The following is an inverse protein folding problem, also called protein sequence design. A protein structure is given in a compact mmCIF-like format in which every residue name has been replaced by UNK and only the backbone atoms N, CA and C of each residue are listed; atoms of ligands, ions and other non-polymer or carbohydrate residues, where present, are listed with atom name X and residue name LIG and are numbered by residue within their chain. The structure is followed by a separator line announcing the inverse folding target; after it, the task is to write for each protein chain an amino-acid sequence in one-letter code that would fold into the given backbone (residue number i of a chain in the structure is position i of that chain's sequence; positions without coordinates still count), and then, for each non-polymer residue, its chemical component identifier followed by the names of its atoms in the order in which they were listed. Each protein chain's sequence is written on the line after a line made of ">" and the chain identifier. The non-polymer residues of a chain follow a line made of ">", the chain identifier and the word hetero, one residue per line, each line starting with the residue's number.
data_IF_265931619208
#
_entry.id   IF_265931619208
#
_cell.length_a   1.000
_cell.length_b   1.000
_cell.length_c   1.000
_cell.angle_alpha   90.00
_cell.angle_beta   90.00
_cell.angle_gamma   90.00
#
_symmetry.space_group_name_H-M   'P 1'
#
loop_
_entity.id
_entity.type
_entity.pdbx_description
1 polymer ?
#
# COMPACT_ATOMS: atom_id res chain seq x y z
N UNK A 1 -17.46 -16.48 -17.16
CA UNK A 1 -16.28 -15.84 -17.48
C UNK A 1 -15.32 -15.34 -16.95
N UNK A 2 -14.05 -15.97 -17.72
CA UNK A 2 -12.88 -15.83 -16.67
C UNK A 2 -12.67 -14.21 -16.86
N UNK A 3 -12.17 -13.65 -15.97
CA UNK A 3 -11.91 -12.30 -16.26
C UNK A 3 -10.14 -12.67 -15.82
N UNK A 4 -9.65 -13.20 -17.42
CA UNK A 4 -8.00 -13.00 -17.18
C UNK A 4 -7.72 -11.65 -16.94
N UNK A 5 -6.96 -10.90 -15.56
CA UNK A 5 -6.75 -9.67 -15.66
C UNK A 5 -5.05 -10.76 -15.51
N UNK A 6 -4.28 -10.67 -16.87
CA UNK A 6 -3.12 -10.97 -16.65
C UNK A 6 -2.17 -10.39 -16.00
N UNK A 7 -1.75 -10.72 -14.74
CA UNK A 7 -0.60 -10.40 -13.82
C UNK A 7 0.33 -11.11 -14.51
N UNK A 8 1.69 -9.95 -14.26
CA UNK A 8 3.13 -10.65 -14.49
C UNK A 8 3.50 -11.38 -13.38
N UNK A 9 4.57 -11.84 -13.21
CA UNK A 9 5.62 -12.41 -12.53
C UNK A 9 5.81 -11.36 -11.24
N UNK A 10 5.89 -10.18 -11.67
CA UNK A 10 6.28 -9.38 -10.72
C UNK A 10 4.96 -8.64 -9.60
N UNK A 11 4.09 -9.08 -10.42
CA UNK A 11 2.53 -8.77 -9.66
C UNK A 11 2.25 -10.16 -9.03
N UNK A 12 2.88 -11.06 -9.18
CA UNK A 12 2.28 -12.53 -8.48
C UNK A 12 3.54 -12.28 -7.58
N UNK A 13 4.43 -11.98 -7.05
CA UNK A 13 5.60 -11.89 -6.49
C UNK A 13 5.20 -10.75 -5.57
N UNK A 14 4.20 -9.43 -5.83
CA UNK A 14 4.27 -8.65 -4.73
C UNK A 14 2.82 -9.12 -3.80
N UNK A 15 1.79 -9.68 -4.93
CA UNK A 15 0.82 -10.41 -3.79
C UNK A 15 0.90 -11.46 -2.80
N UNK A 16 2.40 -12.39 -3.28
CA UNK A 16 2.82 -13.10 -2.34
C UNK A 16 3.77 -12.33 -1.02
N UNK A 17 4.55 -11.38 -1.54
CA UNK A 17 5.11 -10.39 -0.42
C UNK A 17 4.13 -10.05 0.55
N UNK A 18 3.04 -8.93 0.36
CA UNK A 18 2.21 -8.05 0.55
C UNK A 18 1.16 -9.56 1.54
N UNK A 19 0.94 -10.51 0.70
CA UNK A 19 -0.04 -11.82 1.67
C UNK A 19 0.94 -12.29 2.83
N UNK A 20 1.98 -12.53 2.94
CA UNK A 20 3.02 -13.04 3.72
C UNK A 20 2.77 -12.22 4.87
N UNK A 21 3.14 -10.89 4.46
CA UNK A 21 3.40 -10.01 5.32
C UNK A 21 1.98 -9.55 6.49
N UNK A 22 1.50 -9.56 5.64
CA UNK A 22 -0.53 -9.21 5.98
C UNK A 22 -0.86 -10.57 6.95
N UNK A 23 -0.62 -11.30 6.55
CA UNK A 23 -0.55 -12.58 7.69
C UNK A 23 0.29 -12.89 8.38
N UNK A 24 1.30 -12.47 8.93
CA UNK A 24 2.30 -12.17 10.21
C UNK A 24 2.20 -11.15 10.71
N UNK A 25 2.02 -10.10 10.30
CA UNK A 25 1.98 -9.00 11.26
C UNK A 25 0.67 -7.87 11.23
N UNK A 26 -0.43 -8.64 10.66
CA UNK A 26 -1.61 -7.63 10.27
C UNK A 26 -2.49 -8.59 11.31
N UNK A 27 -3.01 -9.60 10.46
CA UNK A 27 -4.16 -10.43 10.90
C UNK A 27 -4.21 -11.37 12.41
N UNK A 28 -2.65 -11.26 12.62
CA UNK A 28 -2.98 -11.73 14.49
C UNK A 28 -3.28 -10.53 15.69
N UNK A 29 -3.05 -9.33 14.94
CA UNK A 29 -3.81 -8.32 15.72
C UNK A 29 -4.97 -7.31 15.29
N UNK A 30 -5.87 -8.23 14.19
CA UNK A 30 -6.83 -7.84 13.67
C UNK A 30 -7.98 -7.35 14.62
N UNK A 31 -8.21 -7.94 15.45
CA UNK A 31 -9.19 -8.24 16.45
C UNK A 31 -9.10 -7.35 16.98
N UNK A 32 -7.80 -6.71 17.84
CA UNK A 32 -7.30 -6.29 18.94
C UNK A 32 -7.20 -4.57 18.05
N UNK A 33 -7.00 -4.31 16.61
CA UNK A 33 -7.49 -3.44 16.05
C UNK A 33 -8.87 -2.67 16.34
N UNK A 34 -9.89 -4.00 16.15
CA UNK A 34 -11.07 -3.50 15.84
C UNK A 34 -12.11 -3.56 17.16
N UNK A 35 -11.41 -4.16 18.34
CA UNK A 35 -11.91 -4.01 19.71
C UNK A 35 -10.99 -2.49 20.02
N UNK A 36 -10.32 -2.41 19.99
CA UNK A 36 -9.55 -1.22 20.26
C UNK A 36 -9.84 0.42 19.68
N UNK A 37 -10.23 0.07 18.42
CA UNK A 37 -10.12 1.53 17.68
C UNK A 37 -9.44 2.03 17.20
N UNK A 38 -8.30 1.08 17.55
CA UNK A 38 -6.84 1.91 17.36
C UNK A 38 -5.77 1.50 16.13
N UNK A 39 -5.09 2.21 15.38
CA UNK A 39 -4.29 1.91 14.20
C UNK A 39 -3.13 1.62 14.77
N UNK A 40 -2.58 0.70 14.62
CA UNK A 40 -1.30 0.12 15.32
C UNK A 40 0.16 0.97 14.34
N UNK A 41 0.26 2.22 14.82
CA UNK A 41 1.52 3.37 14.65
C UNK A 41 2.43 2.29 13.77
N UNK A 42 3.09 1.59 13.98
CA UNK A 42 4.45 0.85 13.52
C UNK A 42 3.97 0.61 12.68
N UNK A 43 2.58 -0.35 12.07
CA UNK A 43 2.73 -0.65 10.92
C UNK A 43 2.79 0.26 9.40
N UNK A 44 2.63 2.02 9.31
CA UNK A 44 3.46 2.58 8.59
C UNK A 44 4.51 2.38 8.28
N UNK A 45 5.35 2.46 9.70
CA UNK A 45 7.14 1.82 9.16
C UNK A 45 7.31 1.04 8.50
N UNK A 46 6.63 -0.66 9.07
CA UNK A 46 7.01 -1.52 8.20
C UNK A 46 6.01 -1.92 6.85
N UNK A 47 5.49 -1.34 6.59
CA UNK A 47 4.38 -0.73 4.91
C UNK A 47 5.54 0.25 4.17
N UNK A 48 6.40 0.90 4.81
CA UNK A 48 7.03 1.82 4.39
C UNK A 48 8.24 0.84 3.96
N UNK A 49 8.79 0.09 4.57
CA UNK A 49 10.34 -0.67 4.60
C UNK A 49 9.79 -1.64 3.33
N UNK A 50 8.25 -1.95 3.01
CA UNK A 50 8.38 -2.88 1.60
C UNK A 50 7.86 -1.98 0.71
N UNK A 51 8.10 -0.82 0.96
CA UNK A 51 7.84 0.26 -0.55
C UNK A 51 6.35 0.25 -0.92
N UNK A 52 5.82 -0.04 0.01
CA UNK A 52 4.07 -0.20 -0.44
C UNK A 52 3.46 0.92 -0.08
N UNK A 53 4.27 2.51 0.47
CA UNK A 53 3.56 3.60 1.03
C UNK A 53 3.43 4.27 -0.37
N UNK A 54 4.20 3.92 -1.03
CA UNK A 54 4.38 5.01 -2.39
C UNK A 54 4.55 3.61 -3.88
N UNK A 55 4.04 3.01 -3.45
CA UNK A 55 3.88 2.22 -4.40
C UNK A 55 3.77 2.32 -6.02
N UNK A 56 3.02 3.61 -6.27
CA UNK A 56 2.89 4.33 -7.75
C UNK A 56 3.40 5.12 -8.23
N UNK A 57 4.34 5.38 -7.00
CA UNK A 57 5.32 6.98 -7.14
C UNK A 57 6.48 6.11 -8.03
N UNK A 58 7.18 7.35 -8.73
CA UNK A 58 8.63 7.31 -9.44
C UNK A 58 9.40 6.57 -8.66
N UNK A 59 10.44 6.14 -8.94
CA UNK A 59 11.93 5.85 -7.62
C UNK A 59 12.20 7.09 -7.52
N UNK A 60 12.38 8.03 -8.80
CA UNK A 60 13.11 9.39 -8.71
C UNK A 60 12.43 9.94 -7.13
N UNK A 61 11.46 9.88 -6.71
CA UNK A 61 10.70 10.78 -5.63
C UNK A 61 10.89 9.66 -4.21
N UNK A 62 11.39 8.70 -4.27
CA UNK A 62 11.34 7.65 -3.45
C UNK A 62 10.71 6.64 -3.55
N UNK A 63 9.46 6.98 -4.38
CA UNK A 63 8.59 5.69 -4.66
C UNK A 63 8.90 3.93 -5.55
N UNK A 64 8.27 3.00 -5.26
CA UNK A 64 8.54 1.85 -5.53
C UNK A 64 8.31 1.90 -7.26
N UNK A 65 7.83 2.89 -8.38
CA UNK A 65 7.27 2.96 -9.73
C UNK A 65 6.45 1.84 -10.31
N UNK A 66 5.60 1.25 -9.22
CA UNK A 66 4.74 -0.05 -9.74
C UNK A 66 3.56 0.31 -10.41
N UNK A 67 2.54 -0.46 -11.04
CA UNK A 67 1.49 0.39 -11.96
C UNK A 67 0.40 0.71 -10.52
N UNK A 68 -1.21 1.34 -11.04
CA UNK A 68 -1.68 1.38 -10.39
C UNK A 68 -2.72 0.25 -9.78
N UNK A 69 -2.40 -0.96 -10.88
CA UNK A 69 -3.04 -2.32 -10.41
C UNK A 69 -1.54 -2.97 -8.90
N UNK A 70 -1.02 -3.02 -8.87
CA UNK A 70 0.16 -3.11 -8.24
C UNK A 70 -0.38 -2.82 -6.82
N UNK A 71 -1.04 -1.30 -6.60
CA UNK A 71 -1.58 -0.47 -5.64
C UNK A 71 -3.01 -1.33 -5.09
N UNK A 72 -4.23 -1.84 -6.02
CA UNK A 72 -5.50 -2.51 -5.73
C UNK A 72 -4.89 -3.73 -5.23
N UNK A 73 -3.63 -4.45 -5.98
CA UNK A 73 -3.47 -5.87 -4.90
C UNK A 73 -2.74 -5.87 -3.61
N UNK A 74 -1.76 -4.83 -3.54
CA UNK A 74 -1.31 -4.98 -2.25
C UNK A 74 -2.50 -4.48 -1.47
N UNK A 75 -3.18 -3.88 -1.45
CA UNK A 75 -4.63 -2.88 -0.74
C UNK A 75 -5.77 -4.07 -0.63
N UNK A 76 -5.67 -5.46 -2.12
CA UNK A 76 -6.31 -6.30 -1.50
C UNK A 76 -6.23 -7.67 -0.32
N UNK A 77 -4.52 -7.77 -0.42
CA UNK A 77 -4.03 -8.68 0.32
C UNK A 77 -4.22 -8.37 2.09
N UNK A 78 -3.75 -6.59 1.91
CA UNK A 78 -3.48 -6.04 3.30
C UNK A 78 -5.06 -6.43 4.01
N UNK A 79 -6.19 -6.20 3.35
CA UNK A 79 -7.56 -5.85 3.52
C UNK A 79 -8.19 -7.35 3.64
N UNK A 80 -7.85 -8.22 3.33
CA UNK A 80 -7.72 -9.63 4.04
C UNK A 80 -7.57 -10.20 5.28
N UNK A 81 -6.55 -9.27 5.52
CA UNK A 81 -6.30 -9.45 6.77
C UNK A 81 -6.78 -8.77 8.22
N UNK A 82 -6.87 -7.28 7.17
CA UNK A 82 -7.99 -6.56 8.26
C UNK A 82 -8.61 -5.23 7.57
N UNK A 83 -9.86 -5.00 6.97
CA UNK A 83 -10.17 -4.20 6.67
C UNK A 83 -9.86 -3.03 6.65
N UNK A 84 -10.15 -2.62 8.06
CA UNK A 84 -9.43 -1.25 8.67
C UNK A 84 -8.80 -0.84 8.54
N UNK A 85 -6.84 -1.89 8.28
CA UNK A 85 -5.46 -1.40 8.22
C UNK A 85 -5.79 -0.94 6.79
N UNK A 86 -6.54 -2.35 5.96
CA UNK A 86 -6.55 -1.73 4.43
C UNK A 86 -7.25 -0.80 3.94
N UNK A 87 -7.66 -0.02 4.59
CA UNK A 87 -8.74 1.15 4.86
C UNK A 87 -7.80 2.42 4.66
N UNK A 88 -7.06 2.63 5.30
CA UNK A 88 -5.88 3.74 6.41
C UNK A 88 -4.99 3.61 5.06
N UNK A 89 -4.52 2.42 4.55
CA UNK A 89 -3.39 2.51 3.56
C UNK A 89 -3.83 2.79 2.37
N UNK A 90 -5.09 2.37 2.14
CA UNK A 90 -5.50 2.89 0.42
C UNK A 90 -5.55 4.55 1.00
N UNK A 91 -6.11 4.88 1.70
CA UNK A 91 -6.47 6.49 2.13
C UNK A 91 -5.17 6.78 2.02
N UNK A 92 -3.85 6.53 2.38
CA UNK A 92 -2.24 7.06 2.35
C UNK A 92 -2.00 7.26 0.71
N UNK A 93 -1.80 5.62 0.21
CA UNK A 93 -1.48 4.97 -1.12
C UNK A 93 -2.23 5.60 -1.80
N UNK A 94 -3.25 5.69 -2.27
CA UNK A 94 -4.16 6.27 -2.97
C UNK A 94 -5.30 7.75 -3.32
N UNK A 95 -5.68 8.21 -2.06
CA UNK A 95 -6.26 8.82 -1.97
C UNK A 95 -5.29 10.62 -1.61
N UNK A 96 -4.00 10.11 -1.09
CA UNK A 96 -3.19 10.81 -0.64
C UNK A 96 -1.83 10.77 -2.15
N UNK A 97 -1.34 10.25 -1.46
CA UNK A 97 0.18 9.70 -2.46
C UNK A 97 0.27 10.04 -3.95
N UNK A 98 -0.89 9.14 -4.52
CA UNK A 98 -1.13 8.62 -5.65
C UNK A 98 -1.96 10.21 -6.57
N UNK A 99 -2.28 10.72 -5.51
CA UNK A 99 -3.34 12.38 -6.05
C UNK A 99 -2.35 13.68 -6.22
N UNK A 100 -0.84 13.41 -5.04
CA UNK A 100 0.09 13.88 -5.37
C UNK A 100 0.75 14.12 -6.07
N UNK A 101 0.91 12.70 -7.03
CA UNK A 101 1.87 12.14 -7.90
C UNK A 101 0.66 13.02 -8.86
N UNK A 102 -0.43 12.57 -9.29
CA UNK A 102 -0.94 12.73 -10.62
C UNK A 102 -1.05 14.24 -10.94
N UNK A 103 -1.33 15.11 -9.85
CA UNK A 103 -2.05 16.28 -9.34
C UNK A 103 -1.29 17.89 -9.26
N UNK A 104 -0.12 17.18 -8.41
CA UNK A 104 0.82 17.74 -7.97
C UNK A 104 1.69 18.39 -8.90
N UNK A 105 2.35 19.78 -8.79
CA UNK A 105 3.30 20.37 -9.55
C UNK A 105 4.58 19.49 -9.39
N UNK A 106 5.94 20.04 -9.67
CA UNK A 106 6.72 19.36 -9.46
C UNK A 106 7.47 19.94 -8.23
N UNK A 107 7.38 21.35 -7.57
CA UNK A 107 7.32 21.35 -6.44
C UNK A 107 7.00 20.87 -5.03
N UNK A 108 5.58 20.53 -5.47
CA UNK A 108 4.76 20.16 -4.44
C UNK A 108 5.45 18.53 -4.34
N UNK A 109 5.72 17.46 -5.34
CA UNK A 109 5.74 15.98 -5.99
C UNK A 109 7.66 16.28 -4.91
N UNK A 110 8.27 17.01 -4.78
CA UNK A 110 9.60 17.15 -4.14
C UNK A 110 9.43 17.37 -2.63
N UNK A 111 8.36 18.15 -2.35
CA UNK A 111 8.56 18.53 -1.04
C UNK A 111 7.60 17.34 -0.06
N UNK A 112 6.80 17.17 -0.39
CA UNK A 112 5.81 15.71 -0.73
C UNK A 112 6.02 14.11 -0.38
N UNK A 113 6.41 13.93 -1.37
CA UNK A 113 6.56 13.11 -2.01
C UNK A 113 8.14 12.26 -1.31
N UNK A 114 9.09 12.76 -1.45
CA UNK A 114 10.23 12.77 -0.33
C UNK A 114 10.37 12.04 1.09
N UNK A 115 8.98 11.84 1.53
CA UNK A 115 8.65 11.86 3.08
C UNK A 115 7.52 10.62 3.54
N UNK A 116 7.81 9.75 1.99
CA UNK A 116 6.51 8.79 1.93
C UNK A 116 7.05 7.40 2.66
#
# INVERSE_FOLDING_TARGET
>A
MNLDIQVNEEIDLLRETVRQFAEKNIAPIADDIDRDNEFPQHLWTELGKLGLLGITVPEKYGGSGMSYLANLIAMEEISRASASVGLSYGAHSNLCVNQLMLNGNDQQRELSLIHI
#
